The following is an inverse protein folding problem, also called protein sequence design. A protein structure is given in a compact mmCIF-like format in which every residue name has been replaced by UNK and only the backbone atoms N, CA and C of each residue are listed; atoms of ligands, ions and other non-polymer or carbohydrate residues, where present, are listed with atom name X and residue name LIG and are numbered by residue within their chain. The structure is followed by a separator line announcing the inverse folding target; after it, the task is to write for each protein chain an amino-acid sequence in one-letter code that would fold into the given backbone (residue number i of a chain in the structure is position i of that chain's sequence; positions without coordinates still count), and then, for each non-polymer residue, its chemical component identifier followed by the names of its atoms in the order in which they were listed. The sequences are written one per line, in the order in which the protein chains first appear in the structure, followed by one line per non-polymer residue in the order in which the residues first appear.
data_IF_691251466287
#
_entry.id   IF_691251466287
#
_cell.length_a   1.000
_cell.length_b   1.000
_cell.length_c   1.000
_cell.angle_alpha   90.00
_cell.angle_beta   90.00
_cell.angle_gamma   90.00
#
_symmetry.space_group_name_H-M   'P 1'
#
loop_
_entity.id
_entity.type
_entity.pdbx_description
1 polymer ?
#
# COMPACT_ATOMS: atom_id res chain seq x y z
N UNK A 1 -12.10 3.59 -22.51
CA UNK A 1 -12.70 2.21 -21.78
C UNK A 1 -12.36 1.97 -20.67
N UNK A 2 -10.96 0.82 -21.26
CA UNK A 2 -10.58 0.37 -20.00
C UNK A 2 -9.58 1.13 -19.67
N UNK A 3 -9.22 1.94 -19.71
CA UNK A 3 -8.20 3.32 -18.86
C UNK A 3 -8.99 3.70 -18.01
N UNK A 4 -10.10 4.04 -18.34
CA UNK A 4 -11.70 4.70 -17.38
C UNK A 4 -12.01 3.87 -16.44
N UNK A 5 -12.11 2.55 -16.58
CA UNK A 5 -12.41 1.73 -15.59
C UNK A 5 -11.72 1.90 -14.34
N UNK A 6 -10.07 1.74 -15.04
CA UNK A 6 -8.84 1.91 -13.87
C UNK A 6 -9.04 2.94 -12.81
N UNK A 7 -9.25 4.42 -13.69
CA UNK A 7 -8.80 5.45 -13.19
C UNK A 7 -10.29 5.53 -12.03
N UNK A 8 -11.36 5.01 -12.34
CA UNK A 8 -12.65 5.06 -11.81
C UNK A 8 -12.42 4.31 -10.51
N UNK A 9 -11.79 2.89 -11.10
CA UNK A 9 -11.42 1.81 -9.55
C UNK A 9 -10.54 2.57 -8.63
N UNK A 10 -9.72 3.10 -8.89
CA UNK A 10 -8.92 4.07 -8.44
C UNK A 10 -9.32 5.11 -7.47
N UNK A 11 -10.50 5.84 -7.69
CA UNK A 11 -11.10 6.86 -7.04
C UNK A 11 -12.12 6.30 -5.37
N UNK A 12 -11.82 4.81 -5.87
CA UNK A 12 -12.63 3.84 -4.63
C UNK A 12 -11.28 2.59 -3.91
N UNK A 13 -10.31 2.71 -4.49
CA UNK A 13 -8.92 2.25 -3.51
C UNK A 13 -8.74 3.11 -2.11
N UNK A 14 -8.38 2.58 -1.37
CA UNK A 14 -7.37 2.81 -0.09
C UNK A 14 -6.28 2.38 -0.32
N UNK A 15 -5.19 2.99 -0.02
CA UNK A 15 -3.99 3.02 0.00
C UNK A 15 -3.15 3.20 1.36
N UNK A 16 -2.29 1.96 2.20
CA UNK A 16 -1.43 2.55 3.02
C UNK A 16 0.01 2.25 2.48
N UNK A 17 0.85 2.99 2.87
CA UNK A 17 2.34 2.42 2.71
C UNK A 17 3.16 3.17 3.65
N UNK A 18 4.30 2.16 4.29
CA UNK A 18 5.01 2.63 5.30
C UNK A 18 5.95 1.34 5.11
N UNK A 19 7.38 1.03 5.64
CA UNK A 19 7.94 0.28 6.39
C UNK A 19 7.60 -0.97 6.96
N UNK A 20 7.65 -2.51 6.91
CA UNK A 20 7.47 -4.05 7.75
C UNK A 20 8.39 -2.94 9.08
N UNK A 21 7.67 -3.22 10.00
CA UNK A 21 8.59 -3.72 11.04
C UNK A 21 9.94 -4.07 11.48
N UNK A 22 9.45 -5.37 11.40
CA UNK A 22 10.59 -6.37 11.25
C UNK A 22 11.74 -6.42 10.37
N UNK A 23 11.29 -5.59 8.56
CA UNK A 23 11.99 -6.09 7.86
C UNK A 23 12.12 -4.91 7.11
N UNK A 24 13.39 -4.74 6.05
CA UNK A 24 13.84 -3.56 5.30
C UNK A 24 13.08 -3.13 4.26
N UNK A 25 11.12 -3.63 4.12
CA UNK A 25 10.71 -3.70 3.03
C UNK A 25 10.02 -2.98 2.89
N UNK A 26 9.55 -1.57 1.93
CA UNK A 26 8.43 -0.79 1.82
C UNK A 26 7.37 -1.72 1.36
N UNK A 27 6.33 -1.82 2.38
CA UNK A 27 4.51 -2.35 2.00
C UNK A 27 4.15 -1.27 1.78
N UNK A 28 3.09 -1.66 0.59
CA UNK A 28 2.23 -1.09 -0.15
C UNK A 28 0.83 -1.76 -0.06
N UNK A 29 -0.20 -1.32 1.00
CA UNK A 29 -1.27 -1.70 0.53
C UNK A 29 -2.35 -1.07 0.30
N UNK A 30 -2.80 -1.86 -0.93
CA UNK A 30 -4.47 -1.47 -1.41
C UNK A 30 -5.19 -2.40 -1.16
N UNK A 31 -7.04 -1.83 -1.55
CA UNK A 31 -7.54 -2.89 -1.40
C UNK A 31 -8.78 -1.50 -1.32
N UNK A 32 -10.36 -2.04 -1.79
CA UNK A 32 -11.45 -1.58 -1.90
C UNK A 32 -11.38 -0.51 -1.08
N UNK A 33 -12.49 0.52 -0.72
CA UNK A 33 -12.84 1.36 0.46
C UNK A 33 -13.83 0.49 1.39
N UNK A 34 -14.60 -0.48 0.79
CA UNK A 34 -15.56 -1.12 2.00
C UNK A 34 -14.28 -1.89 2.85
N UNK A 35 -12.82 -2.17 2.58
CA UNK A 35 -12.19 -2.82 3.48
C UNK A 35 -11.43 -2.64 4.33
N UNK A 36 -11.85 -0.49 4.36
CA UNK A 36 -11.05 0.52 5.19
C UNK A 36 -11.26 0.06 6.67
N UNK A 37 -11.96 -0.69 7.94
CA UNK A 37 -11.90 -1.19 8.75
C UNK A 37 -10.46 -2.28 8.77
N UNK A 38 -10.09 -3.32 8.03
CA UNK A 38 -9.59 -4.43 7.75
C UNK A 38 -7.64 -3.92 7.76
N UNK A 39 -7.65 -2.61 7.22
CA UNK A 39 -6.18 -2.12 7.04
C UNK A 39 -6.08 -1.77 8.45
N UNK A 40 -6.93 -1.51 9.50
CA UNK A 40 -6.38 -1.17 11.30
C UNK A 40 -6.02 -2.58 11.85
N UNK A 41 -6.62 -3.38 11.08
CA UNK A 41 -6.25 -4.42 12.22
C UNK A 41 -4.99 -5.57 11.60
N UNK A 42 -4.22 -5.27 10.59
CA UNK A 42 -3.04 -5.69 10.12
C UNK A 42 -2.05 -4.84 10.79
N UNK A 43 -0.87 -5.92 10.92
CA UNK A 43 0.66 -5.02 11.46
C UNK A 43 0.70 -3.67 11.19
N UNK A 44 1.30 -2.62 11.90
CA UNK A 44 1.61 -1.67 11.75
C UNK A 44 2.88 -1.00 10.78
N UNK A 45 2.48 -0.69 10.09
CA UNK A 45 3.68 0.18 9.49
C UNK A 45 4.20 1.25 9.55
N UNK A 46 5.31 1.39 9.68
CA UNK A 46 6.44 2.46 10.51
C UNK A 46 6.23 3.56 8.97
N UNK A 47 6.02 4.67 9.64
CA UNK A 47 6.58 5.96 8.58
C UNK A 47 8.01 6.34 8.67
N UNK A 48 8.08 5.83 7.81
CA UNK A 48 9.41 6.43 6.61
C UNK A 48 9.96 8.00 6.22
N UNK A 49 11.03 8.59 5.63
CA UNK A 49 10.94 9.19 4.96
C UNK A 49 10.46 9.24 3.25
N UNK A 50 10.45 10.01 2.50
CA UNK A 50 10.18 9.92 1.17
C UNK A 50 11.26 9.59 0.53
N UNK A 51 12.65 9.41 0.51
CA UNK A 51 14.12 9.55 0.34
C UNK A 51 14.10 7.71 0.83
N UNK A 52 13.91 7.45 2.00
CA UNK A 52 14.07 5.91 2.16
C UNK A 52 12.46 5.33 1.21
N UNK A 53 11.45 5.71 0.99
CA UNK A 53 10.37 4.99 0.15
C UNK A 53 11.48 4.85 -1.29
N UNK A 54 12.13 5.81 -2.04
CA UNK A 54 12.34 6.28 -2.76
C UNK A 54 13.45 5.11 -3.18
N UNK A 55 14.55 4.74 -2.29
CA UNK A 55 15.49 3.75 -2.04
C UNK A 55 15.01 2.58 -2.29
N UNK A 56 13.91 2.00 -1.24
CA UNK A 56 13.49 0.69 -1.05
C UNK A 56 12.71 0.36 -2.63
N UNK A 57 12.23 1.27 -3.36
CA UNK A 57 11.31 0.90 -4.38
C UNK A 57 12.45 1.00 -5.58
N UNK A 58 13.45 1.85 -5.80
CA UNK A 58 14.51 1.69 -7.09
C UNK A 58 15.67 0.00 -6.21
N UNK A 59 15.63 -0.06 -5.27
CA UNK A 59 16.29 -1.64 -4.60
C UNK A 59 15.23 -2.94 -5.08
N UNK A 60 14.07 -2.32 -5.34
CA UNK A 60 13.25 -3.16 -5.74
C UNK A 60 12.91 -4.37 -4.12
N UNK A 61 12.36 -3.58 -2.76
CA UNK A 61 12.63 -4.23 -1.77
C UNK A 61 10.77 -3.16 -1.99
N UNK A 62 10.16 -4.25 -2.44
CA UNK A 62 8.59 -3.54 -2.47
C UNK A 62 8.02 -4.74 -2.03
N UNK A 63 6.67 -4.69 -1.47
CA UNK A 63 5.54 -5.99 -1.20
C UNK A 63 4.35 -5.13 -1.10
N UNK A 64 3.99 -5.80 -2.35
CA UNK A 64 2.12 -5.45 -2.25
C UNK A 64 1.40 -6.43 -1.84
N UNK A 65 0.31 -5.63 -0.79
CA UNK A 65 -0.85 -6.96 -0.55
C UNK A 65 -1.83 -6.20 -0.97
N UNK A 66 -2.95 -6.96 -1.48
CA UNK A 66 -4.23 -6.86 -1.29
C UNK A 66 -5.10 -7.18 -0.37
N UNK A 67 -5.38 -5.70 0.32
CA UNK A 67 -6.99 -6.20 1.72
C UNK A 67 -8.00 -6.87 0.96
N UNK A 68 -8.59 -7.46 1.76
CA UNK A 68 -9.75 -8.36 1.45
C UNK A 68 -10.76 -7.42 2.63
N UNK A 69 -12.21 -7.45 2.28
CA UNK A 69 -12.82 -7.26 3.43
C UNK A 69 -13.86 -7.96 3.85
#
# INVERSE_FOLDING_TARGET
MEKDLLEALGQHLVWRIGRAEEEEVLVVRVGLASATPRFRELPRLLNIPDAEVARLAKEGRVRVEWVEG
#
